data_IF_125401724440
#
_entry.id   IF_125401724440
#
_cell.length_a   1.000
_cell.length_b   1.000
_cell.length_c   1.000
_cell.angle_alpha   90.00
_cell.angle_beta   90.00
_cell.angle_gamma   90.00
#
_symmetry.space_group_name_H-M   'P 1'
#
loop_
_entity.id
_entity.type
_entity.pdbx_description
1 polymer ?
#
# COMPACT_ATOMS: atom_id res chain seq x y z
N UNK A 1 1.56 -1.21 -13.37
CA UNK A 1 0.95 -0.31 -12.72
C UNK A 1 0.79 1.23 -13.56
N UNK A 2 -0.71 1.39 -13.38
CA UNK A 2 -1.13 2.58 -14.30
C UNK A 2 -1.56 3.80 -13.81
N UNK A 3 -1.72 3.54 -12.39
CA UNK A 3 -2.44 4.94 -11.16
C UNK A 3 -1.98 4.39 -9.54
N UNK A 4 -1.81 5.15 -8.75
CA UNK A 4 -1.89 4.92 -7.55
C UNK A 4 -2.40 6.14 -6.62
N UNK A 5 -2.64 5.97 -5.45
CA UNK A 5 -2.80 6.70 -4.24
C UNK A 5 -2.55 6.87 -2.88
N UNK A 6 -1.90 7.54 -2.35
CA UNK A 6 -1.25 7.52 -0.71
C UNK A 6 -3.03 7.17 0.25
N UNK A 7 -2.10 6.20 1.19
CA UNK A 7 -3.27 6.49 2.49
C UNK A 7 -2.52 7.12 2.89
N UNK A 8 -3.12 7.79 4.35
CA UNK A 8 -2.62 8.30 5.61
C UNK A 8 -2.82 6.84 6.62
N UNK A 9 -1.14 7.20 7.18
CA UNK A 9 -1.10 5.76 8.14
C UNK A 9 -1.00 6.30 9.48
N UNK A 10 -1.19 5.66 10.62
CA UNK A 10 -0.81 6.19 12.13
C UNK A 10 -0.31 4.90 12.58
N UNK A 11 -0.09 5.05 14.05
CA UNK A 11 0.26 4.49 15.16
C UNK A 11 -1.01 4.10 15.96
N UNK A 12 -1.21 3.30 16.36
CA UNK A 12 -1.95 2.80 17.27
C UNK A 12 -1.48 1.45 18.01
N UNK A 13 -1.72 1.81 19.36
CA UNK A 13 -1.52 0.27 20.34
C UNK A 13 0.29 -0.11 19.84
N UNK A 14 1.24 0.56 19.21
CA UNK A 14 2.16 0.60 18.98
C UNK A 14 2.68 -0.12 17.38
N UNK A 15 1.22 -0.18 16.77
CA UNK A 15 1.40 -0.87 15.15
C UNK A 15 0.65 0.28 14.46
N UNK A 16 1.68 0.16 13.15
CA UNK A 16 1.10 0.86 12.01
C UNK A 16 -0.58 0.44 11.38
N UNK A 17 -1.40 1.61 11.21
CA UNK A 17 -2.86 1.02 10.46
C UNK A 17 -3.16 2.52 9.78
N UNK A 18 -4.13 2.15 9.29
CA UNK A 18 -4.85 2.97 8.37
C UNK A 18 -6.78 3.21 8.56
N UNK A 19 -7.48 4.40 7.98
CA UNK A 19 -8.91 3.96 8.17
C UNK A 19 -9.30 3.28 7.13
N UNK A 20 -10.04 2.14 7.31
CA UNK A 20 -10.69 1.22 6.36
C UNK A 20 -11.61 1.86 5.45
N UNK A 21 -12.62 2.26 6.54
CA UNK A 21 -13.49 3.15 5.89
C UNK A 21 -13.33 3.97 4.49
N UNK A 22 -12.36 4.61 5.13
CA UNK A 22 -11.59 5.99 4.24
C UNK A 22 -11.44 5.20 2.85
N UNK A 23 -10.66 4.26 2.86
CA UNK A 23 -9.60 2.90 2.29
C UNK A 23 -10.94 2.96 0.93
N UNK A 24 -12.39 2.06 1.75
CA UNK A 24 -13.31 1.51 0.89
C UNK A 24 -13.79 2.62 0.07
N UNK A 25 -14.29 3.82 0.57
CA UNK A 25 -14.85 4.70 -0.05
C UNK A 25 -13.95 5.30 -1.15
N UNK A 26 -12.60 5.55 -1.14
CA UNK A 26 -11.79 5.80 -2.04
C UNK A 26 -11.56 5.02 -3.54
N UNK A 27 -11.63 3.21 -2.89
CA UNK A 27 -11.95 2.57 -3.79
C UNK A 27 -12.83 2.13 -4.26
N UNK A 28 -14.31 2.46 -3.94
CA UNK A 28 -15.90 2.84 -4.98
C UNK A 28 -15.22 4.05 -5.73
N UNK A 29 -14.68 5.42 -5.44
CA UNK A 29 -14.60 6.39 -6.02
C UNK A 29 -14.03 6.14 -7.33
N UNK A 30 -13.20 5.12 -7.15
CA UNK A 30 -11.94 4.89 -8.17
C UNK A 30 -12.48 4.10 -9.18
N UNK A 31 -13.26 3.42 -8.66
CA UNK A 31 -14.01 2.32 -9.44
C UNK A 31 -14.90 2.63 -10.58
N UNK A 32 -16.00 4.11 -9.92
CA UNK A 32 -16.62 4.48 -10.65
C UNK A 32 -15.58 5.28 -12.14
N UNK A 33 -14.17 5.96 -11.53
CA UNK A 33 -13.71 6.53 -12.62
C UNK A 33 -13.07 5.60 -13.59
N UNK A 34 -12.49 4.47 -13.00
CA UNK A 34 -11.71 3.41 -13.98
C UNK A 34 -12.41 2.21 -14.18
N UNK A 35 -13.53 1.53 -14.32
CA UNK A 35 -14.46 0.68 -14.13
C UNK A 35 -13.39 -0.38 -15.03
N UNK A 36 -12.60 -0.48 -15.62
CA UNK A 36 -12.06 -1.44 -16.29
C UNK A 36 -10.59 -1.66 -15.35
N UNK A 37 -9.88 -1.18 -14.47
CA UNK A 37 -8.69 -1.14 -13.63
C UNK A 37 -9.22 -1.78 -12.60
N UNK A 38 -8.08 -2.98 -12.04
CA UNK A 38 -8.47 -3.52 -11.08
C UNK A 38 -7.23 -3.09 -10.06
N UNK A 39 -7.83 -3.13 -8.24
CA UNK A 39 -6.95 -2.89 -7.33
C UNK A 39 -5.86 -4.19 -7.33
N UNK A 40 -4.44 -3.76 -7.07
CA UNK A 40 -3.07 -4.94 -7.49
C UNK A 40 -2.79 -5.13 -5.94
N UNK A 41 -2.89 -4.04 -5.31
CA UNK A 41 -2.35 -4.02 -4.01
C UNK A 41 -1.85 -2.74 -3.40
N UNK A 42 -0.77 -2.73 -2.84
CA UNK A 42 -0.14 -1.46 -1.74
C UNK A 42 1.61 -1.15 -1.89
N UNK A 43 1.89 0.39 -2.02
CA UNK A 43 3.44 0.13 -1.98
C UNK A 43 3.62 1.04 -0.51
N UNK A 44 5.14 0.70 -0.02
CA UNK A 44 5.15 1.82 0.87
C UNK A 44 7.42 1.87 0.17
N UNK A 45 7.28 2.77 1.25
CA UNK A 45 9.36 3.46 1.15
C UNK A 45 9.68 2.38 2.86
N UNK A 46 10.34 2.34 2.15
CA UNK A 46 11.70 1.45 2.93
C UNK A 46 12.79 0.63 2.86
N UNK A 47 13.55 0.27 3.34
CA UNK A 47 14.72 -0.67 3.09
C UNK A 47 14.51 -2.15 3.01
N UNK A 48 15.53 -2.83 2.33
CA UNK A 48 15.09 -4.36 1.84
C UNK A 48 14.61 -5.05 3.27
N UNK A 49 13.67 -6.17 2.84
CA UNK A 49 13.38 -6.85 3.87
C UNK A 49 11.79 -6.29 4.26
N UNK A 50 11.03 -7.31 5.28
CA UNK A 50 9.94 -7.32 5.44
C UNK A 50 9.80 -7.00 6.89
N UNK A 51 9.11 -6.29 7.04
CA UNK A 51 8.74 -5.85 8.80
C UNK A 51 7.72 -5.97 9.48
N UNK A 52 7.48 -6.65 10.40
CA UNK A 52 6.28 -6.76 11.46
C UNK A 52 5.09 -6.20 10.76
N UNK A 53 4.95 -4.60 10.97
CA UNK A 53 3.87 -3.76 10.50
C UNK A 53 3.48 -3.48 8.99
N UNK A 54 4.67 -4.34 8.43
CA UNK A 54 3.95 -4.77 6.82
C UNK A 54 3.09 -5.96 6.51
N UNK A 55 3.73 -7.04 7.55
CA UNK A 55 3.41 -8.09 7.28
C UNK A 55 1.48 -7.93 7.92
N UNK A 56 1.21 -7.07 9.27
CA UNK A 56 -0.15 -6.55 9.95
C UNK A 56 -0.42 -5.99 8.83
N UNK A 57 -0.31 -4.83 8.27
CA UNK A 57 -0.50 -3.92 7.02
C UNK A 57 -1.34 -5.38 6.39
N UNK A 58 -0.70 -6.06 5.67
CA UNK A 58 -0.54 -6.62 4.48
C UNK A 58 -2.01 -7.90 4.64
N UNK A 59 -1.66 -7.74 6.14
CA UNK A 59 -3.24 -8.95 6.30
C UNK A 59 -4.87 -8.03 6.89
N UNK A 60 -4.58 -6.47 7.03
CA UNK A 60 -5.49 -5.70 6.89
C UNK A 60 -6.17 -5.66 5.34
N UNK A 61 -4.95 -5.12 4.37
CA UNK A 61 -5.18 -5.12 3.34
C UNK A 61 -6.14 -5.79 2.54
N UNK A 62 -5.68 -7.33 2.66
CA UNK A 62 -6.28 -8.43 2.17
C UNK A 62 -7.97 -8.48 2.89
N UNK A 63 -8.15 -7.77 3.29
CA UNK A 63 -9.88 -7.40 3.98
C UNK A 63 -10.47 -6.40 2.81
N UNK A 64 -10.17 -5.92 1.79
CA UNK A 64 -10.39 -5.30 1.06
C UNK A 64 -10.00 -5.72 -0.62
N UNK A 65 -8.80 -6.25 -0.73
CA UNK A 65 -7.98 -6.34 -2.50
C UNK A 65 -7.57 -7.84 -2.11
N UNK A 66 -8.61 -8.82 -2.84
CA UNK A 66 -7.62 -10.23 -3.10
C UNK A 66 -6.07 -10.08 -3.43
N UNK A 67 -5.44 -10.95 -2.30
CA UNK A 67 -4.54 -11.11 -2.95
C UNK A 67 -3.59 -10.07 -3.13
N UNK A 68 -3.05 -8.84 -2.21
CA UNK A 68 -2.38 -7.67 -2.57
C UNK A 68 -0.93 -7.89 -2.59
N UNK A 69 -0.85 -7.58 -3.56
CA UNK A 69 0.62 -7.45 -3.80
C UNK A 69 1.50 -6.10 -2.67
N UNK A 70 2.39 -6.59 -2.40
CA UNK A 70 3.22 -5.41 -1.40
C UNK A 70 4.23 -5.31 -2.15
N UNK A 71 4.43 -3.81 -2.81
CA UNK A 71 5.62 -3.01 -3.23
C UNK A 71 6.73 -2.02 -2.18
N UNK A 72 7.95 -2.46 -2.01
CA UNK A 72 8.65 -1.93 -1.32
C UNK A 72 9.58 -0.86 -2.00
N UNK A 73 10.08 0.65 -1.67
CA UNK A 73 10.49 1.53 -2.62
C UNK A 73 11.65 1.59 -2.02
N UNK A 74 12.74 1.79 -2.06
CA UNK A 74 14.24 2.13 -1.56
C UNK A 74 14.47 3.77 -2.14
N UNK A 75 13.89 5.19 -1.72
CA UNK A 75 14.40 5.94 -2.38
C UNK A 75 15.95 6.45 -1.94
N UNK A 76 16.89 5.40 -1.40
CA UNK A 76 17.95 5.61 -1.27
C UNK A 76 19.00 4.92 -1.96
N UNK A 77 18.57 3.82 -2.80
CA UNK A 77 19.39 3.12 -3.77
C UNK A 77 19.65 4.14 -5.30
N UNK A 78 20.74 4.47 -5.23
CA UNK A 78 20.75 5.33 -6.38
C UNK A 78 20.63 3.98 -7.34
N UNK A 79 19.41 4.38 -8.99
CA UNK A 79 19.28 3.12 -9.64
C UNK A 79 20.64 3.36 -10.43
N UNK A 80 21.70 4.79 -10.30
CA UNK A 80 22.82 4.56 -11.66
C UNK A 80 23.92 3.43 -10.94
N UNK A 81 23.47 3.05 -9.70
CA UNK A 81 24.89 2.49 -9.04
C UNK A 81 26.33 3.63 -9.32
N UNK A 82 26.62 4.70 -9.25
CA UNK A 82 27.89 5.30 -8.92
C UNK A 82 27.79 5.71 -7.64
N UNK A 83 28.14 4.53 -6.83
CA UNK A 83 28.92 4.85 -5.81
C UNK A 83 30.61 5.96 -5.48
#
# INVERSE_FOLDING_TARGET
>A
MVNSFELRMFTLDGHTRFNEEFLRQRLGQYKEVFPELDLVGWYCTGEDGIEQDEILLQSLFAVAIDCPLLVKLNPTIDPQGKR
#
